data_IF_735732740011
#
_entry.id   IF_735732740011
#
_cell.length_a   1.000
_cell.length_b   1.000
_cell.length_c   1.000
_cell.angle_alpha   90.00
_cell.angle_beta   90.00
_cell.angle_gamma   90.00
#
_symmetry.space_group_name_H-M   'P 1'
#
loop_
_entity.id
_entity.type
_entity.pdbx_description
1 polymer ?
#
# COMPACT_ATOMS: atom_id res chain seq x y z
N UNK A 1 -40.08 27.11 63.92
CA UNK A 1 -39.32 26.90 62.90
C UNK A 1 -38.15 25.90 63.13
N UNK A 2 -38.72 25.10 62.31
CA UNK A 2 -37.95 24.30 60.77
C UNK A 2 -36.86 23.67 60.77
N UNK A 3 -36.84 22.41 60.63
CA UNK A 3 -36.74 21.24 59.48
C UNK A 3 -35.33 21.10 59.23
N UNK A 4 -34.40 20.51 58.44
CA UNK A 4 -34.96 19.05 58.59
C UNK A 4 -33.67 17.91 58.29
N UNK A 5 -33.93 16.80 58.85
CA UNK A 5 -32.48 16.14 57.91
C UNK A 5 -31.84 16.44 56.18
N UNK A 6 -30.91 16.07 56.19
CA UNK A 6 -30.33 15.01 55.30
C UNK A 6 -29.18 14.40 55.60
N UNK A 7 -28.99 13.22 56.04
CA UNK A 7 -27.49 12.36 55.55
C UNK A 7 -27.27 11.95 54.05
N UNK A 8 -26.32 11.38 53.43
CA UNK A 8 -26.25 10.07 52.48
C UNK A 8 -25.40 10.95 51.49
N UNK A 9 -24.31 10.28 51.18
CA UNK A 9 -23.87 9.15 51.03
C UNK A 9 -22.16 9.09 50.51
N UNK A 10 -21.48 8.39 50.75
CA UNK A 10 -20.36 7.90 50.73
C UNK A 10 -20.40 6.25 49.36
N UNK A 11 -19.93 6.67 48.56
CA UNK A 11 -19.35 5.40 48.13
C UNK A 11 -20.06 3.60 47.81
N UNK A 12 -20.56 4.11 46.79
CA UNK A 12 -21.07 2.72 46.48
C UNK A 12 -21.40 1.97 45.04
N UNK A 13 -20.36 2.41 43.91
CA UNK A 13 -20.39 1.86 42.76
C UNK A 13 -19.44 1.14 42.29
N UNK A 14 -18.85 -0.28 42.97
CA UNK A 14 -17.76 -1.04 42.28
C UNK A 14 -17.91 -2.33 42.33
N UNK A 15 -19.52 -2.58 42.63
CA UNK A 15 -19.51 -4.37 42.29
C UNK A 15 -20.10 -5.11 41.30
N UNK A 16 -20.92 -4.66 40.49
CA UNK A 16 -21.72 -5.15 39.61
C UNK A 16 -21.26 -4.72 38.27
N UNK A 17 -20.42 -3.60 37.78
CA UNK A 17 -19.48 -3.57 36.44
C UNK A 17 -18.35 -4.12 36.35
N UNK A 18 -17.77 -5.40 37.35
CA UNK A 18 -16.43 -6.27 36.83
C UNK A 18 -16.91 -7.42 36.75
N UNK A 19 -18.33 -8.20 36.93
CA UNK A 19 -18.69 -9.17 36.92
C UNK A 19 -19.03 -9.49 35.37
N UNK A 20 -19.82 -8.47 34.21
CA UNK A 20 -19.85 -8.22 33.12
C UNK A 20 -18.35 -8.18 31.77
N UNK A 21 -17.36 -7.77 32.30
CA UNK A 21 -16.33 -7.44 32.11
C UNK A 21 -15.37 -8.59 31.75
N UNK A 22 -15.89 -9.57 32.74
CA UNK A 22 -15.02 -11.03 32.55
C UNK A 22 -15.26 -11.98 31.80
N UNK A 23 -17.04 -11.77 31.60
CA UNK A 23 -17.58 -13.02 30.46
C UNK A 23 -17.59 -12.58 29.01
N UNK A 24 -16.88 -11.17 28.79
CA UNK A 24 -16.99 -10.44 27.06
C UNK A 24 -14.89 -10.59 26.90
N UNK A 25 -14.16 -11.24 28.04
CA UNK A 25 -13.15 -11.33 27.72
C UNK A 25 -12.56 -12.54 27.03
N UNK A 26 -13.29 -13.80 26.72
CA UNK A 26 -12.85 -15.00 26.60
C UNK A 26 -13.48 -15.68 25.44
N UNK A 27 -13.62 -14.70 24.87
CA UNK A 27 -14.69 -14.88 23.22
C UNK A 27 -13.87 -13.90 22.23
N UNK A 28 -12.93 -13.62 22.71
CA UNK A 28 -12.00 -12.59 21.46
C UNK A 28 -10.91 -12.88 20.82
N UNK A 29 -10.48 -14.42 21.14
CA UNK A 29 -9.18 -15.22 20.98
C UNK A 29 -8.87 -16.07 19.74
N UNK A 30 -10.80 -15.91 19.14
CA UNK A 30 -10.40 -16.76 17.72
C UNK A 30 -11.08 -16.19 16.87
N UNK A 31 -10.52 -14.81 16.05
CA UNK A 31 -10.62 -14.09 15.11
C UNK A 31 -9.27 -13.25 15.14
N UNK A 32 -8.04 -13.58 15.37
CA UNK A 32 -6.57 -13.88 14.57
C UNK A 32 -5.67 -13.67 13.20
N UNK A 33 -6.43 -14.64 12.86
CA UNK A 33 -5.89 -14.83 11.91
C UNK A 33 -5.95 -14.07 10.17
N UNK A 34 -7.12 -13.33 10.24
CA UNK A 34 -7.45 -12.24 9.38
C UNK A 34 -7.15 -10.27 9.31
N UNK A 35 -6.94 -10.27 11.01
CA UNK A 35 -7.06 -9.11 11.95
C UNK A 35 -5.57 -8.76 11.58
N UNK A 36 -4.41 -9.64 11.81
CA UNK A 36 -3.42 -9.00 12.07
C UNK A 36 -2.40 -8.43 10.84
N UNK A 37 -2.79 -8.60 9.78
CA UNK A 37 -2.46 -8.37 8.11
C UNK A 37 -2.49 -6.48 8.76
N UNK A 38 -3.58 -6.35 8.52
CA UNK A 38 -3.81 -4.86 8.42
C UNK A 38 -4.03 -4.28 9.74
N UNK A 39 -3.71 -4.68 10.90
CA UNK A 39 -3.21 -4.76 12.66
C UNK A 39 -1.61 -3.97 12.20
N UNK A 40 -0.99 -5.03 11.41
CA UNK A 40 0.58 -4.66 11.72
C UNK A 40 1.11 -3.36 10.84
N UNK A 41 0.66 -2.57 9.98
CA UNK A 41 0.89 -1.44 9.25
C UNK A 41 0.90 -0.56 10.36
N UNK A 42 -0.56 -0.38 11.58
CA UNK A 42 -0.65 0.76 12.35
C UNK A 42 0.45 0.29 13.24
N UNK A 43 0.57 -0.82 13.96
CA UNK A 43 1.15 -1.37 14.91
C UNK A 43 2.96 -0.83 14.67
N UNK A 44 3.06 -0.40 13.30
CA UNK A 44 4.68 -0.28 12.81
C UNK A 44 4.11 1.35 12.68
N UNK A 45 3.54 1.72 12.50
CA UNK A 45 3.51 3.20 12.56
C UNK A 45 3.63 3.72 13.88
N UNK A 46 2.96 3.23 14.78
CA UNK A 46 2.73 3.68 16.25
C UNK A 46 4.45 3.05 16.78
N UNK A 47 5.08 2.30 16.48
CA UNK A 47 6.01 1.41 16.68
C UNK A 47 7.71 2.45 16.57
N UNK A 48 7.38 4.10 15.82
CA UNK A 48 8.33 4.64 15.23
C UNK A 48 9.60 4.25 14.38
N UNK A 49 9.13 2.53 13.89
CA UNK A 49 10.03 2.32 12.89
C UNK A 49 9.72 2.69 11.68
N UNK A 50 11.54 3.43 10.95
CA UNK A 50 11.23 4.45 10.07
C UNK A 50 10.31 3.28 8.90
N UNK A 51 9.28 3.36 8.06
CA UNK A 51 8.22 2.90 7.03
C UNK A 51 9.26 2.84 5.92
N UNK A 52 9.83 1.94 5.41
CA UNK A 52 10.81 1.85 4.22
C UNK A 52 10.42 2.48 3.07
N UNK A 53 10.60 3.69 2.01
CA UNK A 53 9.84 4.18 1.43
C UNK A 53 9.64 2.88 -0.21
N UNK A 54 8.40 3.21 -0.48
CA UNK A 54 8.38 2.27 -1.61
C UNK A 54 9.37 2.30 -2.91
N UNK A 55 10.04 3.68 -2.90
CA UNK A 55 11.00 3.32 -3.58
C UNK A 55 12.67 2.53 -3.39
N UNK A 56 12.62 2.66 -1.84
CA UNK A 56 13.36 1.71 -1.07
C UNK A 56 12.75 0.04 -1.23
N UNK A 57 11.54 -0.16 -1.12
CA UNK A 57 10.85 -1.65 -1.61
C UNK A 57 11.30 -1.92 -2.35
N UNK A 58 10.72 -1.17 -3.60
CA UNK A 58 11.13 -1.47 -5.18
C UNK A 58 12.88 -1.94 -5.25
N UNK A 59 13.62 -0.98 -4.83
CA UNK A 59 14.79 -1.31 -4.72
C UNK A 59 15.46 -2.70 -3.95
N UNK A 60 15.04 -2.91 -3.17
CA UNK A 60 15.27 -4.68 -2.23
C UNK A 60 14.96 -5.53 -3.40
N UNK A 61 13.54 -5.39 -4.06
CA UNK A 61 13.24 -6.43 -5.01
C UNK A 61 13.81 -6.20 -6.37
N UNK A 62 14.91 -5.40 -6.23
CA UNK A 62 15.81 -4.96 -7.63
C UNK A 62 14.88 -4.74 -8.91
N UNK A 63 13.72 -3.56 -8.45
CA UNK A 63 12.87 -3.01 -9.46
C UNK A 63 13.76 -1.60 -9.53
N UNK A 64 13.32 -0.84 -10.91
CA UNK A 64 13.68 0.56 -10.55
C UNK A 64 12.63 1.46 -9.57
N UNK A 65 13.48 2.24 -9.07
CA UNK A 65 12.28 2.85 -7.62
C UNK A 65 11.59 4.31 -8.27
N UNK A 66 11.67 4.42 -9.48
CA UNK A 66 10.71 5.57 -10.55
C UNK A 66 9.60 4.43 -10.89
N UNK A 67 9.25 3.07 -11.22
CA UNK A 67 8.40 2.69 -11.69
C UNK A 67 6.98 3.49 -11.41
N UNK A 68 6.93 4.34 -10.13
CA UNK A 68 5.75 4.74 -9.78
C UNK A 68 6.04 6.42 -9.60
N UNK A 69 5.11 7.11 -9.78
CA UNK A 69 5.31 8.48 -9.72
C UNK A 69 5.47 8.91 -8.14
N UNK A 70 6.20 10.26 -8.06
CA UNK A 70 7.06 10.95 -6.70
C UNK A 70 6.01 11.09 -6.00
N UNK A 71 4.33 10.93 -6.19
CA UNK A 71 2.99 11.40 -5.29
C UNK A 71 2.40 10.07 -5.43
N UNK A 72 2.78 9.48 -4.05
CA UNK A 72 2.19 8.01 -3.75
C UNK A 72 1.42 8.29 -1.91
N UNK A 73 0.47 8.30 -2.27
CA UNK A 73 -0.56 8.57 -0.86
C UNK A 73 0.31 6.87 0.98
N UNK A 74 -0.20 6.65 0.25
CA UNK A 74 0.29 5.34 1.43
C UNK A 74 0.10 4.16 0.32
N UNK A 75 1.47 3.15 0.60
CA UNK A 75 1.56 1.99 0.05
C UNK A 75 0.99 0.46 1.26
N UNK A 76 0.40 -0.44 0.69
CA UNK A 76 0.52 -1.72 1.82
C UNK A 76 1.42 -2.35 1.85
N UNK A 77 2.42 -3.18 1.82
CA UNK A 77 3.16 -4.18 1.54
C UNK A 77 2.85 -6.16 2.36
N UNK A 78 2.27 -6.44 2.02
CA UNK A 78 2.69 -7.91 2.74
C UNK A 78 3.40 -9.32 2.10
N UNK A 79 4.49 -8.96 2.84
CA UNK A 79 5.66 -9.65 1.98
C UNK A 79 6.03 -11.22 2.66
N UNK A 80 4.65 -11.83 3.37
CA UNK A 80 4.73 -13.08 2.97
C UNK A 80 3.95 -13.55 1.46
N UNK A 81 3.29 -13.08 0.94
CA UNK A 81 2.70 -13.24 -0.11
C UNK A 81 3.29 -12.67 -1.06
N UNK A 82 4.11 -11.54 -1.28
CA UNK A 82 4.43 -10.20 -1.71
C UNK A 82 3.35 -9.42 -2.57
N UNK A 83 2.19 -9.76 -1.77
CA UNK A 83 1.17 -8.88 -2.78
C UNK A 83 1.44 -6.97 -2.03
N UNK A 84 1.66 -6.28 -3.29
CA UNK A 84 1.82 -4.99 -2.58
C UNK A 84 0.58 -3.97 -3.55
N UNK A 85 -0.28 -2.92 -2.69
CA UNK A 85 -1.14 -2.54 -3.09
C UNK A 85 -0.30 -0.74 -2.67
N UNK A 86 -0.51 -0.10 -4.26
CA UNK A 86 0.14 1.35 -3.88
C UNK A 86 -1.48 2.41 -4.23
N UNK A 87 -1.61 3.45 -3.37
CA UNK A 87 -2.37 4.43 -3.31
C UNK A 87 -2.01 5.78 -3.93
N UNK A 88 -2.68 6.21 -4.63
CA UNK A 88 -2.11 7.52 -5.25
C UNK A 88 -3.45 8.30 -4.89
N UNK A 89 -3.17 9.48 -4.71
CA UNK A 89 -4.24 10.58 -4.42
C UNK A 89 -5.34 10.58 -5.59
N UNK A 90 -5.05 9.97 -6.83
CA UNK A 90 -6.28 10.78 -8.05
C UNK A 90 -5.47 9.74 -8.73
N UNK A 91 -6.29 9.22 -10.18
CA UNK A 91 -6.00 8.87 -11.56
C UNK A 91 -4.79 10.08 -12.22
N UNK A 92 -4.05 9.59 -12.55
CA UNK A 92 -2.52 10.25 -13.14
C UNK A 92 -1.91 9.49 -14.08
N UNK A 93 -1.33 10.47 -14.95
CA UNK A 93 -0.44 9.91 -15.96
C UNK A 93 0.98 10.60 -16.08
N UNK A 94 2.03 9.17 -16.03
CA UNK A 94 3.33 9.93 -16.20
C UNK A 94 4.25 9.33 -17.41
N UNK A 95 4.98 10.67 -18.00
CA UNK A 95 5.62 10.59 -19.13
C UNK A 95 7.08 10.02 -18.77
N UNK A 96 7.31 8.99 -18.92
CA UNK A 96 9.11 8.81 -18.74
C UNK A 96 10.28 9.42 -19.44
N UNK A 97 11.35 9.26 -19.36
CA UNK A 97 12.79 10.24 -19.83
C UNK A 97 12.64 9.10 -21.27
N UNK A 98 11.90 8.19 -21.85
CA UNK A 98 11.96 7.47 -22.47
C UNK A 98 10.57 7.84 -23.91
N UNK A 99 9.83 8.84 -23.43
CA UNK A 99 8.50 9.52 -24.09
C UNK A 99 7.73 8.32 -24.03
N UNK A 100 7.55 7.01 -22.92
CA UNK A 100 6.75 5.97 -23.04
C UNK A 100 5.84 6.71 -22.05
N UNK A 101 4.12 7.05 -21.64
CA UNK A 101 3.41 7.13 -21.03
C UNK A 101 2.74 6.02 -20.38
N UNK A 102 2.27 6.08 -19.04
CA UNK A 102 1.66 4.73 -18.41
C UNK A 102 0.77 5.95 -17.56
N UNK A 103 -0.51 5.23 -17.67
CA UNK A 103 -1.70 5.79 -16.98
C UNK A 103 -1.62 4.88 -15.41
N UNK A 104 -1.96 5.64 -14.53
CA UNK A 104 -2.28 4.79 -13.06
C UNK A 104 -3.63 5.51 -12.83
N UNK A 105 -4.25 3.95 -11.95
CA UNK A 105 -5.57 4.26 -11.49
C UNK A 105 -5.20 4.33 -9.95
N UNK A 106 -5.74 4.95 -8.89
CA UNK A 106 -6.16 5.28 -7.65
C UNK A 106 -5.71 4.16 -6.61
N UNK A 107 -5.51 3.11 -7.46
CA UNK A 107 -5.40 2.00 -6.58
C UNK A 107 -4.66 1.11 -7.82
N UNK A 108 -3.53 0.85 -7.42
CA UNK A 108 -2.23 0.44 -7.85
C UNK A 108 -2.17 -1.23 -7.10
N UNK A 109 -2.45 -2.43 -7.35
CA UNK A 109 -2.53 -3.73 -7.13
C UNK A 109 -1.21 -4.55 -7.76
N UNK A 110 -0.41 -5.31 -7.43
CA UNK A 110 0.41 -5.85 -7.95
C UNK A 110 1.31 -6.98 -7.02
N UNK A 111 1.47 -8.29 -7.58
CA UNK A 111 2.40 -8.79 -6.91
C UNK A 111 4.03 -9.05 -7.17
N UNK A 112 4.79 -8.55 -6.25
CA UNK A 112 6.18 -8.44 -6.04
C UNK A 112 6.76 -9.16 -6.03
N UNK A 113 7.81 -9.36 -6.81
CA UNK A 113 8.67 -10.66 -6.46
C UNK A 113 10.15 -10.03 -7.20
N UNK A 114 11.36 -10.84 -6.86
CA UNK A 114 12.68 -10.56 -7.15
C UNK A 114 12.89 -9.69 -8.36
N UNK A 115 12.64 -8.59 -8.82
CA UNK A 115 12.96 -8.58 -10.08
C UNK A 115 11.97 -8.41 -11.09
N UNK A 116 10.53 -8.70 -10.55
CA UNK A 116 9.78 -8.81 -11.58
C UNK A 116 8.59 -8.51 -10.50
N UNK A 117 6.98 -7.20 -10.84
CA UNK A 117 5.65 -7.08 -11.14
C UNK A 117 5.13 -7.86 -11.23
N UNK A 118 4.63 -8.84 -11.13
CA UNK A 118 3.20 -9.68 -11.84
C UNK A 118 1.58 -9.06 -11.38
N UNK A 119 0.76 -9.55 -11.97
CA UNK A 119 -0.65 -9.64 -11.60
C UNK A 119 -1.61 -8.31 -11.56
N UNK A 120 -0.44 -6.90 -12.47
CA UNK A 120 -0.80 -5.75 -12.21
C UNK A 120 -2.41 -5.41 -12.21
N UNK A 121 -2.61 -4.81 -11.61
CA UNK A 121 -3.97 -3.85 -11.34
C UNK A 121 -3.73 -2.50 -11.51
N UNK A 122 -4.62 -2.14 -12.42
CA UNK A 122 -4.54 -0.23 -12.26
C UNK A 122 -3.47 0.52 -12.79
N UNK A 123 -2.25 -0.37 -13.99
CA UNK A 123 -1.25 0.53 -14.58
C UNK A 123 -1.87 -0.07 -16.40
N UNK A 124 -1.94 1.32 -16.79
CA UNK A 124 -1.96 1.13 -18.63
C UNK A 124 -0.93 1.62 -19.34
N UNK A 125 -0.49 1.15 -20.55
CA UNK A 125 0.66 2.47 -20.94
C UNK A 125 0.00 2.58 -22.46
N UNK A 126 0.74 3.45 -22.75
CA UNK A 126 0.27 4.09 -24.40
C UNK A 126 1.02 3.48 -25.57
N UNK A 127 0.28 2.30 -26.28
CA UNK A 127 1.02 2.28 -27.68
C UNK A 127 0.19 2.71 -29.07
N UNK A 128 -0.78 1.95 -29.54
CA UNK A 128 -1.89 2.86 -30.35
C UNK A 128 -2.60 3.22 -29.43
N UNK A 129 -3.66 1.95 -28.87
CA UNK A 129 -4.42 2.40 -27.42
C UNK A 129 -3.98 2.28 -26.18
N UNK A 130 -4.21 2.28 -25.14
CA UNK A 130 -4.69 2.54 -23.49
C UNK A 130 -4.67 0.74 -23.53
N UNK A 131 -3.85 -0.02 -22.97
CA UNK A 131 -3.61 -1.29 -22.78
C UNK A 131 -3.06 -1.32 -21.73
N UNK A 132 -3.57 -2.33 -20.69
CA UNK A 132 -3.25 -2.92 -19.51
C UNK A 132 -1.89 -3.62 -19.50
N UNK A 133 -0.94 -2.90 -18.40
CA UNK A 133 0.42 -3.84 -18.17
C UNK A 133 0.06 -4.91 -17.24
N UNK A 134 0.21 -6.07 -17.60
CA UNK A 134 0.41 -7.70 -16.99
C UNK A 134 1.77 -7.58 -16.28
N UNK A 135 2.71 -7.36 -16.56
CA UNK A 135 3.88 -7.19 -15.39
C UNK A 135 5.28 -6.97 -16.28
N UNK A 136 5.62 -6.37 -15.41
CA UNK A 136 6.91 -5.58 -15.20
C UNK A 136 8.02 -6.56 -14.76
N UNK A 137 9.21 -6.57 -15.55
CA UNK A 137 10.58 -7.52 -15.19
C UNK A 137 11.61 -7.21 -15.44
N UNK A 138 12.69 -7.13 -14.95
CA UNK A 138 14.24 -7.01 -14.62
C UNK A 138 15.05 -7.94 -15.00
N UNK A 139 15.61 -8.54 -16.23
CA UNK A 139 16.33 -9.82 -15.94
C UNK A 139 17.62 -9.78 -14.73
N UNK A 140 18.41 -8.86 -14.48
CA UNK A 140 19.43 -8.91 -13.56
C UNK A 140 19.53 -7.09 -13.37
N UNK A 141 19.73 -7.28 -12.17
CA UNK A 141 20.27 -5.81 -11.54
C UNK A 141 21.49 -4.52 -12.60
N UNK A 142 22.29 -5.61 -12.98
CA UNK A 142 22.94 -4.92 -14.54
C UNK A 142 22.33 -4.65 -15.31
N UNK A 143 21.24 -5.34 -15.42
CA UNK A 143 20.85 -4.96 -16.96
C UNK A 143 19.99 -3.61 -16.99
N UNK A 144 20.49 -2.99 -18.02
CA UNK A 144 20.14 -1.59 -18.58
C UNK A 144 18.58 -1.71 -19.08
N UNK A 145 17.73 -2.52 -19.31
CA UNK A 145 16.65 -2.62 -19.92
C UNK A 145 15.22 -3.40 -18.94
N UNK A 146 14.45 -2.75 -18.68
CA UNK A 146 13.33 -3.03 -18.18
C UNK A 146 12.22 -3.69 -18.80
N UNK A 147 11.42 -4.76 -18.95
CA UNK A 147 10.53 -5.59 -19.73
C UNK A 147 9.39 -5.18 -19.36
N UNK A 148 8.08 -4.46 -20.36
CA UNK A 148 6.77 -4.03 -20.21
C UNK A 148 5.89 -5.25 -20.72
N UNK A 149 5.03 -5.53 -19.96
CA UNK A 149 4.44 -7.00 -20.91
C UNK A 149 2.87 -6.01 -20.51
N UNK A 150 2.52 -6.09 -22.08
CA UNK A 150 1.24 -5.30 -22.50
C UNK A 150 0.51 -6.08 -23.83
N UNK A 151 -0.22 -7.15 -23.80
CA UNK A 151 -0.16 -7.93 -24.13
C UNK A 151 0.96 -8.17 -25.47
N UNK A 152 2.18 -7.93 -25.26
CA UNK A 152 2.91 -7.64 -25.70
C UNK A 152 4.50 -7.20 -25.25
N UNK A 153 5.58 -8.27 -24.94
CA UNK A 153 6.48 -8.15 -24.13
C UNK A 153 7.33 -6.87 -25.05
N UNK A 154 7.39 -5.84 -24.47
CA UNK A 154 8.14 -4.46 -25.04
C UNK A 154 9.92 -4.25 -23.93
N UNK A 155 10.80 -4.24 -24.23
CA UNK A 155 11.94 -3.64 -24.14
C UNK A 155 11.74 -2.43 -23.91
N UNK A 156 12.12 -1.42 -22.49
CA UNK A 156 12.07 -0.04 -22.35
C UNK A 156 13.52 0.31 -21.60
N UNK A 157 14.48 1.32 -21.79
CA UNK A 157 15.67 1.83 -21.36
C UNK A 157 15.67 1.67 -19.54
N UNK A 158 16.17 1.03 -18.44
CA UNK A 158 15.92 0.83 -17.03
C UNK A 158 16.32 2.15 -16.94
N UNK A 159 17.29 2.75 -16.76
CA UNK A 159 17.42 4.55 -16.51
C UNK A 159 16.20 5.59 -16.56
N UNK A 160 15.67 5.18 -17.72
CA UNK A 160 14.00 6.07 -17.49
C UNK A 160 13.34 5.89 -16.98
N UNK A 161 13.35 4.63 -15.47
CA UNK A 161 12.26 4.39 -14.54
C UNK A 161 12.99 4.42 -13.14
N UNK A 162 14.61 5.02 -13.30
CA UNK A 162 15.55 4.84 -12.00
C UNK A 162 14.95 6.12 -11.08
N UNK A 163 14.54 7.49 -11.17
CA UNK A 163 13.88 8.74 -10.86
C UNK A 163 12.12 9.02 -10.88
N UNK A 164 11.66 8.81 -9.97
CA UNK A 164 10.51 9.37 -10.03
C UNK A 164 9.98 10.18 -10.44
N UNK A 165 9.05 10.25 -11.06
CA UNK A 165 8.78 11.56 -11.77
C UNK A 165 7.27 12.36 -11.33
N UNK A 166 7.30 13.67 -12.04
CA UNK A 166 5.37 14.04 -11.82
C UNK A 166 4.65 13.35 -12.26
N UNK A 167 3.62 13.05 -11.64
CA UNK A 167 2.33 12.74 -12.33
C UNK A 167 1.43 13.68 -12.83
N UNK A 168 1.20 13.58 -13.68
CA UNK A 168 -0.39 14.68 -14.52
C UNK A 168 -1.49 13.89 -13.93
N UNK A 169 -2.75 14.84 -13.28
CA UNK A 169 -3.69 13.93 -12.67
C UNK A 169 -4.76 13.91 -14.13
N UNK A 170 -5.32 13.10 -14.28
CA UNK A 170 -6.60 12.59 -14.98
C UNK A 170 -8.03 12.66 -14.52
N UNK A 171 -9.12 12.70 -15.11
CA UNK A 171 -10.25 12.69 -14.86
C UNK A 171 -10.76 10.98 -14.74
N UNK A 172 -10.24 10.24 -15.49
CA UNK A 172 -10.75 8.84 -15.84
C UNK A 172 -9.30 7.66 -16.72
N UNK A 173 -9.44 6.47 -15.74
CA UNK A 173 -8.43 5.58 -16.12
C UNK A 173 -8.67 4.76 -17.21
#
# INVERSE_FOLDING_TARGET
MEKALTKVGSFWISKKAKEELSTISHDLSNFSDAVEEKAKWVFNKLKGKPQKSLAEVLREYNLPPGLFPQKVKCYELDESKGKLIVYLPSPCEVCFKDSSIVRYANRVKATLSRGKLTGIEGMKTKVIVWVKVSSISVESYKSDKVWFTAGVKKSRPKDAYEMPREAIQVEEF
#
